data_IF_406007037594
#
_entry.id   IF_406007037594
#
_cell.length_a   1.000
_cell.length_b   1.000
_cell.length_c   1.000
_cell.angle_alpha   90.00
_cell.angle_beta   90.00
_cell.angle_gamma   90.00
#
_symmetry.space_group_name_H-M   'P 1'
#
loop_
_entity.id
_entity.type
_entity.pdbx_description
1 polymer ?
#
# COMPACT_ATOMS: atom_id res chain seq x y z
N UNK A 1 17.20 -13.22 -28.17
CA UNK A 1 17.96 -12.72 -27.26
C UNK A 1 17.82 -11.38 -27.51
N UNK A 2 16.99 -10.41 -26.72
CA UNK A 2 16.75 -10.08 -25.01
C UNK A 2 14.93 -10.01 -24.60
N UNK A 3 14.66 -10.49 -23.96
CA UNK A 3 13.27 -9.94 -23.02
C UNK A 3 13.21 -9.02 -22.90
N UNK A 4 12.45 -7.93 -23.13
CA UNK A 4 12.42 -6.06 -22.56
C UNK A 4 12.30 -6.41 -21.42
N UNK A 5 13.27 -5.81 -20.35
CA UNK A 5 13.06 -5.20 -18.86
C UNK A 5 12.42 -4.23 -18.47
N UNK A 6 11.73 -3.50 -20.03
CA UNK A 6 11.69 -1.80 -19.64
C UNK A 6 10.34 -1.63 -19.15
N UNK A 7 9.51 -2.77 -18.81
CA UNK A 7 7.96 -2.25 -18.14
C UNK A 7 8.49 -2.56 -16.40
N UNK A 8 9.45 -3.23 -15.78
CA UNK A 8 9.31 -3.69 -14.23
C UNK A 8 10.31 -2.44 -13.78
N UNK A 9 11.01 -1.31 -14.37
CA UNK A 9 11.72 0.14 -13.96
C UNK A 9 11.22 0.89 -13.81
N UNK A 10 10.20 1.37 -14.65
CA UNK A 10 8.98 2.14 -14.75
C UNK A 10 7.78 1.74 -13.36
N UNK A 11 7.33 1.08 -13.41
CA UNK A 11 6.63 0.54 -12.34
C UNK A 11 7.22 0.80 -10.90
N UNK A 12 8.48 0.05 -10.53
CA UNK A 12 9.28 0.48 -9.35
C UNK A 12 9.72 1.73 -9.25
N UNK A 13 9.70 2.24 -10.08
CA UNK A 13 10.54 4.02 -9.82
C UNK A 13 9.40 4.77 -9.90
N UNK A 14 8.08 4.64 -10.30
CA UNK A 14 6.60 5.28 -9.52
C UNK A 14 6.39 4.83 -8.46
N UNK A 15 6.15 3.38 -7.86
CA UNK A 15 6.28 3.00 -6.43
C UNK A 15 7.36 3.72 -5.43
N UNK A 16 8.32 3.94 -5.81
CA UNK A 16 9.56 4.35 -5.38
C UNK A 16 9.27 6.22 -4.81
N UNK A 17 8.12 6.47 -6.11
CA UNK A 17 7.68 8.01 -5.53
C UNK A 17 7.08 7.84 -4.78
N UNK A 18 6.11 6.79 -4.56
CA UNK A 18 4.70 6.62 -3.87
C UNK A 18 5.14 6.79 -2.26
N UNK A 19 6.12 6.58 -2.06
CA UNK A 19 6.74 6.36 -0.48
C UNK A 19 6.70 8.00 -0.10
N UNK A 20 6.47 9.36 -1.02
CA UNK A 20 6.39 10.43 0.07
C UNK A 20 4.98 10.77 -0.22
N UNK A 21 3.82 10.02 -0.27
CA UNK A 21 2.49 10.74 -0.24
C UNK A 21 1.73 10.01 0.90
N UNK A 22 1.69 10.63 1.64
CA UNK A 22 0.65 10.54 3.07
C UNK A 22 -0.60 10.02 2.79
N UNK A 23 -1.46 10.70 1.54
CA UNK A 23 -2.72 10.42 1.22
C UNK A 23 -2.79 8.69 0.27
N UNK A 24 -1.79 8.48 0.09
CA UNK A 24 -1.99 7.12 -1.04
C UNK A 24 -2.69 6.09 -0.24
N UNK A 25 -3.55 5.76 0.69
CA UNK A 25 -3.97 4.54 0.96
C UNK A 25 -5.63 5.98 0.37
N UNK A 26 -5.72 6.75 0.46
CA UNK A 26 -7.43 7.44 -0.16
C UNK A 26 -7.06 7.45 -1.98
N UNK A 27 -6.04 7.63 -2.14
CA UNK A 27 -5.50 7.20 -3.73
C UNK A 27 -5.81 6.13 -4.41
N UNK A 28 -5.81 5.13 -3.81
CA UNK A 28 -5.21 3.64 -4.05
C UNK A 28 -7.22 3.07 -3.84
N UNK A 29 -7.97 4.03 -2.74
CA UNK A 29 -9.82 3.79 -2.89
C UNK A 29 -10.41 4.67 -4.09
N UNK A 30 -9.67 5.89 -4.46
CA UNK A 30 -10.20 6.26 -5.37
C UNK A 30 -9.99 5.76 -6.93
N UNK A 31 -8.24 5.04 -6.78
CA UNK A 31 -8.34 3.93 -8.08
C UNK A 31 -9.12 2.76 -7.98
N UNK A 32 -10.07 2.52 -7.02
CA UNK A 32 -10.57 0.85 -7.31
C UNK A 32 -11.94 1.35 -7.32
N UNK A 33 -12.25 2.42 -7.02
CA UNK A 33 -13.77 3.24 -7.73
C UNK A 33 -13.51 3.28 -8.72
N UNK A 34 -12.67 4.35 -9.83
CA UNK A 34 -12.22 4.04 -11.25
C UNK A 34 -12.28 3.23 -11.98
N UNK A 35 -11.48 2.44 -11.46
CA UNK A 35 -11.31 0.95 -11.92
C UNK A 35 -13.11 -0.27 -11.67
N UNK A 36 -13.51 0.44 -10.86
CA UNK A 36 -14.90 -0.36 -11.21
C UNK A 36 -14.87 -1.44 -9.79
N UNK A 37 -13.60 -1.50 -9.38
CA UNK A 37 -13.15 -2.68 -8.45
C UNK A 37 -14.19 -2.66 -7.10
N UNK A 38 -15.48 -3.08 -6.98
CA UNK A 38 -16.38 -2.10 -5.76
C UNK A 38 -16.09 -3.29 -4.79
N UNK A 39 -15.93 -4.70 -5.10
CA UNK A 39 -15.03 -5.76 -4.13
C UNK A 39 -14.30 -5.18 -3.34
N UNK A 40 -12.57 -4.89 -4.16
CA UNK A 40 -11.76 -4.51 -3.73
C UNK A 40 -11.69 -3.22 -2.70
N UNK A 41 -12.36 -2.18 -3.66
CA UNK A 41 -12.68 -0.92 -2.13
C UNK A 41 -13.50 -1.32 -0.64
N UNK A 42 -14.28 -2.14 -0.92
CA UNK A 42 -14.92 -2.67 0.21
C UNK A 42 -14.20 -3.30 1.24
N UNK A 43 -13.89 -4.33 0.48
CA UNK A 43 -12.72 -4.81 1.39
C UNK A 43 -11.72 -4.35 2.32
N UNK A 44 -10.67 -3.44 1.20
CA UNK A 44 -9.60 -2.66 1.50
C UNK A 44 -10.09 -1.77 2.82
N UNK A 45 -11.63 -0.79 2.97
CA UNK A 45 -12.32 -0.20 3.88
C UNK A 45 -12.29 -1.04 4.83
N UNK A 46 -13.15 -1.89 5.14
CA UNK A 46 -13.07 -2.21 6.21
C UNK A 46 -12.03 -3.35 6.67
N UNK A 47 -11.17 -3.31 6.07
CA UNK A 47 -9.16 -3.87 6.65
C UNK A 47 -9.38 -2.90 7.03
N UNK A 48 -8.74 -1.71 6.74
CA UNK A 48 -8.37 -0.33 7.24
C UNK A 48 -8.96 -0.29 8.41
N UNK A 49 -10.42 -0.01 8.72
CA UNK A 49 -11.08 0.13 9.57
C UNK A 49 -10.90 -0.62 11.29
N UNK A 50 -10.13 -2.08 10.84
CA UNK A 50 -10.07 -2.71 12.22
C UNK A 50 -8.24 -3.00 12.33
N UNK A 51 -7.26 -2.55 11.58
CA UNK A 51 -5.95 -2.06 11.48
C UNK A 51 -5.45 -1.32 12.59
N UNK A 52 -4.92 -1.59 13.89
CA UNK A 52 -4.46 -0.87 14.85
C UNK A 52 -2.79 -1.08 14.38
N UNK A 53 -2.37 -1.90 14.39
CA UNK A 53 -0.94 -2.70 14.14
C UNK A 53 0.30 -1.09 13.55
N UNK A 54 1.25 -0.44 13.37
CA UNK A 54 1.67 0.43 13.19
C UNK A 54 2.42 0.03 11.85
N UNK A 55 2.25 0.40 10.66
CA UNK A 55 2.79 0.15 8.99
C UNK A 55 1.93 -1.21 8.32
N UNK A 56 1.37 -1.37 9.15
CA UNK A 56 0.66 -2.83 8.18
C UNK A 56 -0.64 -2.29 7.42
N UNK A 57 -1.72 -1.19 7.87
CA UNK A 57 -1.94 -0.24 6.72
C UNK A 57 -1.08 0.23 5.45
N UNK A 58 -0.26 0.95 5.87
CA UNK A 58 0.51 0.98 5.08
C UNK A 58 1.30 0.20 3.88
N UNK A 59 2.12 -0.99 4.33
CA UNK A 59 2.36 -2.14 4.03
C UNK A 59 1.26 -2.79 3.13
N UNK A 60 -0.38 -2.59 3.09
CA UNK A 60 -1.26 -3.27 2.64
C UNK A 60 -1.56 -2.63 1.85
N UNK A 61 -1.18 -0.99 2.20
CA UNK A 61 -1.74 -0.28 0.80
C UNK A 61 -0.55 -0.13 -0.83
N UNK A 62 0.48 -0.51 0.18
CA UNK A 62 1.95 -0.17 -1.27
C UNK A 62 1.57 -1.71 -1.81
N UNK A 63 0.95 -2.80 -1.33
CA UNK A 63 1.28 -3.95 -1.98
C UNK A 63 -0.02 -3.96 -2.91
N UNK A 64 -1.12 -3.34 -1.99
CA UNK A 64 -2.26 -3.76 -3.19
C UNK A 64 -2.28 -2.54 -4.54
N UNK A 65 -1.45 -1.42 -4.21
CA UNK A 65 -1.23 -0.71 -5.30
C UNK A 65 -0.11 -1.27 -6.63
N UNK A 66 0.61 -1.88 -6.04
CA UNK A 66 1.75 -2.77 -7.18
C UNK A 66 0.78 -3.91 -7.77
N UNK A 67 0.03 -4.29 -6.91
CA UNK A 67 -0.56 -5.56 -7.83
C UNK A 67 -1.84 -5.12 -8.76
N UNK A 68 -1.97 -3.79 -8.51
CA UNK A 68 -3.41 -2.95 -8.98
C UNK A 68 -2.33 -2.45 -10.61
N UNK A 69 -1.08 -1.95 -10.54
CA UNK A 69 -0.68 -1.36 -11.24
C UNK A 69 -0.09 -2.40 -12.11
N UNK A 70 0.49 -3.46 -11.55
CA UNK A 70 1.26 -4.85 -12.88
C UNK A 70 -0.20 -5.39 -12.87
N UNK A 71 -1.79 -4.83 -12.74
CA UNK A 71 -2.59 -5.79 -13.42
C UNK A 71 -2.61 -7.09 -12.86
N UNK A 72 -2.23 -7.74 -11.81
CA UNK A 72 -2.61 -8.84 -11.02
C UNK A 72 -3.66 -8.39 -9.97
N UNK A 73 -4.38 -9.19 -10.75
CA UNK A 73 -5.64 -9.65 -10.27
C UNK A 73 -6.04 -10.52 -9.49
N UNK A 74 -5.13 -11.90 -9.21
CA UNK A 74 -4.82 -13.07 -8.70
C UNK A 74 -4.89 -13.01 -7.28
N UNK A 75 -4.89 -11.91 -6.30
CA UNK A 75 -4.89 -11.83 -5.01
C UNK A 75 -6.85 -11.97 -4.78
N UNK A 76 -7.05 -12.98 -4.43
CA UNK A 76 -8.29 -13.15 -3.18
C UNK A 76 -8.24 -12.16 -2.26
N UNK A 77 -8.62 -10.83 -2.80
CA UNK A 77 -8.79 -9.89 -1.93
C UNK A 77 -10.35 -9.83 -0.74
N UNK A 78 -10.93 -10.57 -1.64
CA UNK A 78 -12.24 -11.22 -0.47
C UNK A 78 -12.07 -11.76 0.73
N UNK A 79 -10.96 -12.65 0.66
CA UNK A 79 -10.77 -13.48 2.03
C UNK A 79 -9.80 -12.53 2.68
N UNK A 80 -9.35 -11.69 2.09
CA UNK A 80 -8.62 -10.51 3.17
C UNK A 80 -9.56 -9.78 4.54
N UNK A 81 -10.74 -9.79 3.75
CA UNK A 81 -11.67 -9.00 5.07
C UNK A 81 -12.25 -10.71 6.10
N UNK A 82 -11.76 -11.62 5.87
CA UNK A 82 -12.80 -12.72 6.68
C UNK A 82 -11.10 -13.07 8.04
N UNK A 83 -10.22 -12.09 7.59
CA UNK A 83 -8.85 -12.46 8.27
C UNK A 83 -8.64 -11.18 9.16
N UNK A 84 -8.38 -11.93 10.39
CA UNK A 84 -8.34 -10.81 11.97
C UNK A 84 -6.55 -10.37 11.68
N UNK A 85 -6.28 -9.42 12.13
CA UNK A 85 -5.06 -8.14 12.11
C UNK A 85 -3.64 -9.34 12.08
N UNK A 86 -3.43 -10.06 12.72
CA UNK A 86 -2.49 -11.26 12.88
C UNK A 86 -2.42 -11.44 11.69
N UNK A 87 -3.39 -12.37 11.26
CA UNK A 87 -3.17 -13.07 9.75
C UNK A 87 -3.75 -12.50 8.63
N UNK A 88 -3.57 -11.28 9.04
CA UNK A 88 -3.77 -10.26 7.82
C UNK A 88 -1.93 -9.89 7.69
N UNK A 89 -1.32 -9.67 8.67
CA UNK A 89 0.10 -9.16 8.94
C UNK A 89 1.24 -10.32 8.38
N UNK A 90 0.67 -11.85 8.62
CA UNK A 90 1.27 -12.94 7.88
C UNK A 90 0.66 -12.74 6.53
N UNK A 91 -0.17 -12.60 6.05
CA UNK A 91 -0.36 -12.65 4.59
C UNK A 91 0.09 -12.04 3.80
N UNK A 92 0.53 -10.33 4.84
CA UNK A 92 1.18 -9.33 3.71
C UNK A 92 2.82 -9.45 3.61
N UNK A 93 3.24 -10.13 4.71
CA UNK A 93 4.43 -10.41 5.09
C UNK A 93 5.05 -11.77 3.62
N UNK A 94 4.01 -12.70 3.84
CA UNK A 94 4.35 -13.66 2.86
C UNK A 94 4.14 -12.95 1.74
N UNK A 95 3.18 -12.00 1.10
CA UNK A 95 3.34 -11.87 -0.60
C UNK A 95 4.86 -11.05 -0.79
N UNK A 96 5.17 -10.01 0.11
CA UNK A 96 6.40 -9.02 0.31
C UNK A 96 7.07 -9.72 -0.09
N UNK A 97 7.78 -11.21 0.85
CA UNK A 97 8.71 -12.30 0.30
C UNK A 97 9.12 -12.45 -0.95
N UNK A 98 7.71 -12.56 -1.77
CA UNK A 98 7.76 -12.64 -3.41
C UNK A 98 8.36 -11.66 -3.83
N UNK A 99 8.32 -10.27 -3.28
CA UNK A 99 8.75 -9.28 -4.04
C UNK A 99 9.88 -8.57 -3.19
N UNK A 100 10.64 -8.92 -3.22
CA UNK A 100 12.08 -8.21 -2.54
C UNK A 100 12.59 -6.77 -2.92
N UNK A 101 12.60 -6.08 -3.98
CA UNK A 101 11.96 -4.92 -4.17
C UNK A 101 10.90 -3.93 -3.80
N UNK A 102 9.64 -4.53 -4.23
CA UNK A 102 8.51 -3.88 -3.09
C UNK A 102 9.18 -3.89 -1.71
N UNK A 103 9.27 -5.58 -1.28
CA UNK A 103 9.68 -5.03 0.32
C UNK A 103 10.38 -3.82 0.84
N UNK A 104 11.27 -3.47 0.10
CA UNK A 104 12.11 -2.06 0.34
C UNK A 104 11.57 -0.70 0.28
N UNK A 105 10.58 -0.66 -0.47
CA UNK A 105 10.01 0.58 -0.70
C UNK A 105 8.66 0.74 0.44
N UNK A 106 8.09 -0.50 0.78
CA UNK A 106 7.15 -0.75 2.14
C UNK A 106 7.88 -0.38 3.60
N UNK A 107 9.17 -1.37 3.65
CA UNK A 107 9.69 -0.27 4.84
C UNK A 107 10.31 1.07 4.85
N UNK A 108 10.38 1.44 4.15
CA UNK A 108 10.70 3.20 4.00
C UNK A 108 9.21 4.28 4.07
N UNK A 109 8.57 3.60 3.43
CA UNK A 109 7.46 4.09 3.18
C UNK A 109 6.80 4.29 4.84
N UNK A 110 6.73 2.95 5.86
CA UNK A 110 6.02 2.43 6.90
C UNK A 110 6.89 3.44 7.83
N UNK A 111 8.40 3.73 7.64
CA UNK A 111 9.62 4.52 8.60
C UNK A 111 9.03 5.88 8.00
N UNK A 112 8.42 6.55 7.06
CA UNK A 112 8.20 7.74 7.20
C UNK A 112 6.81 7.96 8.00
N UNK A 113 5.62 7.06 7.16
CA UNK A 113 3.98 7.42 8.06
C UNK A 113 4.72 6.85 9.62
N UNK A 114 5.37 5.80 10.36
CA UNK A 114 5.19 5.70 11.70
C UNK A 114 6.12 6.68 12.44
N UNK A 115 7.06 7.33 11.66
CA UNK A 115 7.87 7.75 12.38
C UNK A 115 7.24 9.59 12.50
N UNK A 116 6.25 9.94 12.40
CA UNK A 116 5.66 11.31 12.32
C UNK A 116 6.02 11.94 11.27
N UNK A 117 7.28 11.66 9.62
CA UNK A 117 7.85 12.86 9.53
C UNK A 117 6.89 13.62 8.47
N UNK A 118 5.39 12.49 8.34
CA UNK A 118 4.15 13.51 7.51
C UNK A 118 3.62 13.97 8.69
N UNK A 119 3.56 13.63 9.94
CA UNK A 119 2.98 15.02 11.21
C UNK A 119 3.58 16.21 11.02
N UNK A 120 4.83 16.07 10.93
CA UNK A 120 5.47 17.31 10.53
C UNK A 120 5.47 18.58 9.72
N UNK A 121 4.33 18.58 9.57
CA UNK A 121 3.76 19.93 8.58
C UNK A 121 3.37 20.61 9.93
N UNK A 122 4.08 21.84 9.88
CA UNK A 122 3.63 22.56 11.25
C UNK A 122 2.17 23.93 11.18
N UNK A 123 0.94 22.61 11.23
CA UNK A 123 -0.38 23.91 11.27
C UNK A 123 -0.04 24.82 12.29
N UNK A 124 0.75 25.79 11.82
CA UNK A 124 0.56 27.11 12.43
C UNK A 124 -0.17 27.12 13.88
N UNK A 125 0.70 27.26 14.24
CA UNK A 125 1.69 28.14 16.09
C UNK A 125 1.59 29.28 15.54
N UNK A 126 0.59 29.56 15.55
CA UNK A 126 -0.14 30.84 15.41
C UNK A 126 0.42 32.40 16.01
N UNK A 127 1.40 33.39 15.83
CA UNK A 127 1.44 33.96 16.87
C UNK A 127 0.62 34.76 17.72
N UNK A 128 1.12 34.66 19.21
CA UNK A 128 0.47 35.50 19.94
C UNK A 128 1.74 35.06 21.54
#
# INVERSE_FOLDING_TARGET
REPGNEGSVSVLADISSLRAYPQLPGILLSECIRLRLDGLYDGLEQVFRYLREPGLRESLTLLCWYELVNSRQDCNWQGLVTLNEREVSAWVASRLSQYPLLYRVVDEYVFFACSGFWSDNPQGSSSS
#
